data_IF_893549541977
#
_entry.id   IF_893549541977
#
_cell.length_a   1.000
_cell.length_b   1.000
_cell.length_c   1.000
_cell.angle_alpha   90.00
_cell.angle_beta   90.00
_cell.angle_gamma   90.00
#
_symmetry.space_group_name_H-M   'P 1'
#
loop_
_entity.id
_entity.type
_entity.pdbx_description
1 polymer ?
#
# COMPACT_ATOMS: atom_id res chain seq x y z
N UNK A 1 16.64 11.41 27.79
CA UNK A 1 17.12 10.55 26.49
C UNK A 1 15.36 9.87 26.09
N UNK A 2 14.78 10.82 25.22
CA UNK A 2 14.13 10.14 23.89
C UNK A 2 14.38 9.57 23.04
N UNK A 3 14.38 8.12 23.41
CA UNK A 3 14.70 7.23 22.12
C UNK A 3 13.50 7.58 21.18
N UNK A 4 13.09 8.41 20.41
CA UNK A 4 12.58 8.33 19.03
C UNK A 4 13.08 6.87 18.16
N UNK A 5 13.22 5.73 18.35
CA UNK A 5 12.98 4.81 17.65
C UNK A 5 12.13 4.86 16.21
N UNK A 6 12.68 5.66 15.45
CA UNK A 6 12.40 5.69 14.21
C UNK A 6 12.41 4.58 13.31
N UNK A 7 10.55 4.08 13.52
CA UNK A 7 10.30 2.84 12.89
C UNK A 7 10.66 2.64 11.34
N UNK A 8 11.60 1.69 10.50
CA UNK A 8 12.16 2.40 9.72
C UNK A 8 11.79 1.08 8.73
N UNK A 9 10.35 0.57 9.33
CA UNK A 9 9.23 0.01 8.43
C UNK A 9 7.74 -0.29 9.09
N UNK A 10 6.77 0.00 8.82
CA UNK A 10 5.74 -0.11 9.51
C UNK A 10 4.49 -0.69 8.43
N UNK A 11 3.77 -1.12 8.86
CA UNK A 11 2.56 -1.64 8.17
C UNK A 11 1.51 -1.04 8.42
N UNK A 12 0.76 -0.35 7.92
CA UNK A 12 -0.75 0.45 8.27
C UNK A 12 -1.73 0.22 7.75
N UNK A 13 -2.93 -0.30 8.16
CA UNK A 13 -4.34 -0.45 7.74
C UNK A 13 -5.47 0.12 8.05
N UNK A 14 -5.99 0.33 6.70
CA UNK A 14 -7.29 1.42 6.73
C UNK A 14 -8.60 0.68 5.87
N UNK A 15 -9.55 1.50 6.62
CA UNK A 15 -10.78 0.65 5.81
C UNK A 15 -11.86 1.92 5.29
N UNK A 16 -11.66 1.76 4.29
CA UNK A 16 -12.92 2.76 3.36
C UNK A 16 -14.42 1.94 3.16
N UNK A 17 -15.27 2.63 3.76
CA UNK A 17 -16.70 2.50 3.00
C UNK A 17 -17.00 2.74 2.30
N UNK A 18 -17.76 1.57 1.23
CA UNK A 18 -18.07 2.39 -0.17
C UNK A 18 -19.03 3.01 -0.12
N UNK A 19 -19.46 3.72 -0.79
CA UNK A 19 -20.80 4.69 -0.95
C UNK A 19 -21.80 4.00 -1.23
N UNK A 20 -22.95 4.03 -1.30
CA UNK A 20 -24.11 3.43 -2.21
C UNK A 20 -23.84 4.24 -4.12
N UNK A 21 -23.56 4.83 -3.71
CA UNK A 21 -23.72 5.52 -5.52
C UNK A 21 -22.20 5.59 -5.94
N UNK A 22 -21.12 4.57 -4.89
CA UNK A 22 -20.02 4.73 -5.56
C UNK A 22 -19.36 3.11 -5.75
N UNK A 23 -18.54 3.10 -6.60
CA UNK A 23 -17.87 1.22 -6.69
C UNK A 23 -16.74 1.20 -6.10
N UNK A 24 -16.02 0.32 -5.97
CA UNK A 24 -14.71 -0.24 -4.97
C UNK A 24 -13.77 0.18 -5.78
N UNK A 25 -13.91 0.38 -6.47
CA UNK A 25 -12.66 0.95 -7.85
C UNK A 25 -12.59 2.19 -7.89
N UNK A 26 -13.72 3.22 -7.58
CA UNK A 26 -13.45 4.29 -7.27
C UNK A 26 -13.37 5.15 -5.93
N UNK A 27 -13.59 4.53 -4.68
CA UNK A 27 -13.16 4.35 -3.59
C UNK A 27 -11.36 4.08 -3.58
N UNK A 28 -10.86 2.95 -4.23
CA UNK A 28 -9.74 3.08 -4.69
C UNK A 28 -8.91 4.17 -5.04
N UNK A 29 -9.46 4.53 -6.28
CA UNK A 29 -9.07 5.81 -6.82
C UNK A 29 -9.01 7.06 -5.98
N UNK A 30 -10.06 7.15 -5.40
CA UNK A 30 -10.14 8.26 -4.26
C UNK A 30 -9.30 8.50 -3.43
N UNK A 31 -8.74 7.22 -2.64
CA UNK A 31 -8.03 7.14 -1.48
C UNK A 31 -6.43 6.28 -1.67
N UNK A 32 -6.65 6.64 -3.15
CA UNK A 32 -5.18 6.42 -3.01
C UNK A 32 -3.91 7.82 -4.03
N UNK A 33 -3.73 8.45 -3.13
CA UNK A 33 -3.11 9.77 -2.92
C UNK A 33 -1.67 9.74 -3.22
N UNK A 34 -0.56 9.99 -3.98
CA UNK A 34 0.69 9.99 -3.99
C UNK A 34 1.08 11.04 -2.41
N UNK A 35 2.30 10.44 -1.92
CA UNK A 35 2.68 11.01 -0.63
C UNK A 35 3.17 12.09 -1.17
N UNK A 36 4.46 11.72 -2.33
CA UNK A 36 4.99 13.14 -2.68
C UNK A 36 4.12 14.40 -2.79
N UNK A 37 3.23 14.03 -3.60
CA UNK A 37 2.57 15.24 -4.44
C UNK A 37 1.16 15.59 -4.29
N UNK A 38 0.83 14.98 -2.55
CA UNK A 38 -1.02 14.66 -2.13
C UNK A 38 -1.92 14.73 -3.42
N UNK A 39 -1.57 14.49 -4.81
CA UNK A 39 -2.52 14.55 -5.97
C UNK A 39 -3.01 12.53 -6.09
N UNK A 40 -4.13 12.54 -6.10
CA UNK A 40 -4.32 11.15 -6.71
C UNK A 40 -3.34 10.67 -8.14
N UNK A 41 -3.45 9.07 -7.51
CA UNK A 41 -2.80 8.15 -8.42
C UNK A 41 -3.30 8.33 -9.86
N UNK A 42 -2.19 8.82 -10.90
CA UNK A 42 -2.21 7.42 -12.09
C UNK A 42 -3.55 6.77 -12.01
N UNK A 43 -4.49 6.36 -13.21
CA UNK A 43 -5.11 5.19 -13.39
C UNK A 43 -4.63 4.63 -14.05
N UNK A 44 -3.04 4.58 -14.30
CA UNK A 44 -2.00 3.57 -15.25
C UNK A 44 -1.22 3.22 -14.12
N UNK A 45 -1.32 3.48 -13.13
CA UNK A 45 -0.36 3.02 -12.07
C UNK A 45 -0.76 1.82 -11.14
N UNK A 46 -2.22 1.25 -11.12
CA UNK A 46 -2.28 0.43 -10.10
C UNK A 46 -1.99 -0.98 -11.01
N UNK A 47 -2.01 -1.55 -10.67
CA UNK A 47 -1.80 -3.71 -10.88
C UNK A 47 -2.48 -4.15 -9.87
N UNK A 48 -2.52 -5.37 -10.38
CA UNK A 48 -3.55 -6.44 -10.05
C UNK A 48 -2.10 -7.49 -9.38
N UNK A 49 -2.38 -8.26 -8.05
CA UNK A 49 -2.01 -9.49 -7.66
C UNK A 49 -2.77 -10.54 -6.92
N UNK A 50 -2.12 -11.60 -6.99
CA UNK A 50 -3.00 -12.99 -6.19
C UNK A 50 -1.98 -13.20 -4.74
N UNK A 51 -2.81 -12.65 -3.54
CA UNK A 51 -2.03 -13.17 -2.47
C UNK A 51 -2.49 -14.71 -1.75
N UNK A 52 -2.37 -15.80 -1.37
CA UNK A 52 -3.17 -16.35 -0.95
C UNK A 52 -4.73 -16.47 -1.67
N UNK A 53 -5.98 -16.54 -1.37
CA UNK A 53 -6.90 -16.65 -1.97
C UNK A 53 -7.59 -15.62 -2.53
N UNK A 54 -6.96 -14.09 -2.57
CA UNK A 54 -7.52 -13.06 -2.85
C UNK A 54 -7.03 -12.07 -3.89
N UNK A 55 -7.50 -11.61 -4.67
CA UNK A 55 -7.01 -10.67 -5.15
C UNK A 55 -6.81 -9.53 -4.85
N UNK A 56 -5.71 -8.38 -4.89
CA UNK A 56 -5.38 -7.13 -4.65
C UNK A 56 -5.61 -6.34 -5.30
N UNK A 57 -6.16 -5.40 -5.76
CA UNK A 57 -5.33 -3.69 -6.69
C UNK A 57 -3.94 -3.54 -5.63
N UNK A 58 -2.91 -2.85 -6.35
CA UNK A 58 -1.73 -2.51 -6.08
C UNK A 58 -1.48 -1.27 -6.35
N UNK A 59 -1.06 -0.39 -5.77
CA UNK A 59 -0.39 1.09 -6.07
C UNK A 59 1.02 1.35 -5.56
N UNK A 60 2.30 2.02 -5.97
CA UNK A 60 3.30 2.89 -5.62
C UNK A 60 2.91 4.41 -5.00
N UNK A 61 2.60 4.32 -3.86
CA UNK A 61 2.10 5.75 -3.79
C UNK A 61 3.44 6.74 -3.21
N UNK A 62 4.30 6.08 -2.95
CA UNK A 62 4.97 7.11 -2.36
C UNK A 62 6.69 6.35 -2.88
N UNK A 63 7.98 6.76 -3.20
CA UNK A 63 9.15 6.95 -3.51
C UNK A 63 9.95 7.93 -3.35
N UNK A 64 9.90 8.54 -2.45
CA UNK A 64 10.42 9.70 -1.86
C UNK A 64 10.96 10.05 -0.71
N UNK A 65 12.79 10.67 -0.61
CA UNK A 65 12.98 11.33 0.44
C UNK A 65 13.76 10.02 1.66
N UNK A 66 14.34 8.81 1.10
CA UNK A 66 14.02 7.63 1.30
C UNK A 66 12.71 6.63 1.84
N UNK A 67 11.80 7.42 1.67
CA UNK A 67 10.22 6.79 1.86
C UNK A 67 10.07 5.85 0.41
N UNK A 68 9.55 4.71 1.26
CA UNK A 68 8.77 4.13 -0.21
C UNK A 68 7.17 3.27 0.59
N UNK A 69 6.70 3.35 0.01
CA UNK A 69 5.52 3.49 0.50
C UNK A 69 4.41 2.49 -0.90
N UNK A 70 3.96 1.43 -0.91
CA UNK A 70 3.38 0.28 -1.59
C UNK A 70 1.67 0.06 -0.79
N UNK A 71 0.44 0.60 -1.21
CA UNK A 71 -0.53 0.38 -0.73
C UNK A 71 -0.98 -1.22 -1.81
N UNK A 72 -1.85 -2.09 -1.10
CA UNK A 72 -2.73 -2.84 -1.65
C UNK A 72 -4.00 -3.12 -0.89
N UNK A 73 -4.79 -3.51 -1.97
CA UNK A 73 -6.94 -2.73 -1.63
C UNK A 73 -6.98 -4.19 -1.85
N UNK A 74 -8.05 -4.51 -0.89
CA UNK A 74 -9.17 -5.46 -1.12
C UNK A 74 -10.29 -4.99 -1.10
N UNK A 75 -10.80 -5.46 -1.89
CA UNK A 75 -12.27 -4.65 -2.24
C UNK A 75 -13.16 -5.78 -1.41
N UNK A 76 -14.21 -5.40 -0.65
CA UNK A 76 -15.23 -6.23 -0.42
C UNK A 76 -16.75 -5.80 -0.52
N UNK A 77 -17.61 -6.45 0.17
CA UNK A 77 -19.39 -6.31 -0.68
C UNK A 77 -19.77 -4.48 -0.26
N UNK A 78 -19.21 -4.24 0.61
CA UNK A 78 -19.85 -2.92 1.34
C UNK A 78 -18.40 -1.91 1.63
N UNK A 79 -17.36 -2.47 1.70
CA UNK A 79 -15.52 -1.68 1.69
C UNK A 79 -14.55 -1.75 1.07
N UNK A 80 -13.50 -1.49 1.40
CA UNK A 80 -12.29 -1.63 0.61
C UNK A 80 -11.20 -1.45 2.21
N UNK A 81 -10.56 -2.72 2.05
CA UNK A 81 -9.36 -2.41 2.98
C UNK A 81 -8.36 -2.34 2.35
N UNK A 82 -7.63 -1.17 2.91
CA UNK A 82 -5.99 -1.15 2.17
C UNK A 82 -4.76 -1.18 3.29
N UNK A 83 -3.64 -1.91 2.57
CA UNK A 83 -2.62 -2.48 3.97
C UNK A 83 -1.43 -1.02 3.32
N UNK A 84 -0.81 -0.53 3.81
CA UNK A 84 0.28 0.34 3.58
C UNK A 84 1.36 -0.47 3.78
N UNK A 85 2.26 -0.77 2.24
CA UNK A 85 3.91 -1.07 3.68
C UNK A 85 4.21 0.22 2.96
N UNK A 86 5.70 0.44 4.57
CA UNK A 86 6.05 1.55 4.40
C UNK A 86 7.27 1.75 4.82
N UNK A 87 8.00 1.59 4.13
CA UNK A 87 9.44 1.10 4.54
C UNK A 87 10.32 2.78 4.19
N UNK A 88 11.15 3.45 5.42
CA UNK A 88 12.23 4.37 5.63
C UNK A 88 13.09 4.16 6.16
N UNK A 89 14.54 5.32 5.35
CA UNK A 89 15.28 5.00 5.40
C UNK A 89 15.76 4.40 4.57
N UNK A 90 15.33 4.02 3.27
CA UNK A 90 15.65 3.44 2.20
C UNK A 90 16.30 4.30 1.31
N UNK A 91 18.60 3.89 1.22
CA UNK A 91 19.13 4.80 0.80
C UNK A 91 19.25 4.64 -0.53
N UNK A 92 18.98 3.69 -1.31
CA UNK A 92 18.70 3.61 -2.68
C UNK A 92 17.44 4.13 -2.65
N UNK A 93 16.61 4.95 -2.52
CA UNK A 93 15.19 5.11 -2.65
C UNK A 93 14.96 5.78 -3.94
N UNK A 94 16.47 6.06 -4.57
CA UNK A 94 16.16 7.00 -6.20
C UNK A 94 16.36 5.58 -7.31
N UNK A 95 16.78 4.60 -6.87
CA UNK A 95 17.37 3.92 -7.80
C UNK A 95 16.40 2.94 -8.84
N UNK A 96 16.28 2.67 -10.08
CA UNK A 96 14.85 2.68 -10.99
C UNK A 96 15.45 0.90 -10.45
N UNK A 97 16.03 0.29 -10.33
CA UNK A 97 16.31 -1.36 -10.33
C UNK A 97 16.03 -1.66 -8.44
N UNK A 98 15.56 -0.74 -7.36
CA UNK A 98 15.31 -1.00 -6.46
C UNK A 98 14.12 -2.51 -6.45
N UNK A 99 14.17 -3.38 -5.56
CA UNK A 99 13.58 -4.34 -5.39
C UNK A 99 12.86 -4.05 -4.09
N UNK A 100 11.77 -3.64 -4.43
CA UNK A 100 10.79 -3.32 -3.41
C UNK A 100 10.18 -4.36 -2.61
N UNK A 101 10.53 -5.74 -3.33
CA UNK A 101 10.56 -7.01 -2.03
C UNK A 101 10.74 -7.24 -1.40
N UNK A 102 12.10 -7.00 -1.39
CA UNK A 102 12.74 -7.43 -0.65
C UNK A 102 12.87 -6.36 0.82
N UNK A 103 12.26 -4.97 0.61
CA UNK A 103 12.08 -4.08 1.76
C UNK A 103 11.68 -5.21 2.88
N UNK A 104 11.88 -4.53 4.11
CA UNK A 104 10.84 -5.21 5.35
C UNK A 104 9.80 -4.93 5.77
N UNK A 105 9.16 -4.14 5.31
CA UNK A 105 7.53 -3.84 5.70
C UNK A 105 6.94 -4.49 4.37
N UNK A 106 7.26 -4.31 2.88
CA UNK A 106 6.49 -4.72 2.00
C UNK A 106 6.33 -6.40 2.16
N UNK A 107 7.84 -6.97 2.46
CA UNK A 107 7.97 -8.18 2.57
C UNK A 107 7.34 -9.09 3.35
N UNK A 108 7.03 -8.40 4.73
CA UNK A 108 5.87 -9.01 6.03
C UNK A 108 4.69 -8.76 6.14
N UNK A 109 4.15 -7.69 5.11
CA UNK A 109 2.93 -7.51 4.41
C UNK A 109 2.45 -8.44 3.36
N UNK A 110 3.32 -8.87 2.33
CA UNK A 110 3.02 -9.74 1.46
C UNK A 110 2.92 -10.87 2.22
N UNK A 111 3.56 -11.40 3.19
CA UNK A 111 3.46 -12.71 4.40
C UNK A 111 2.38 -12.54 5.05
N UNK A 112 2.18 -11.48 5.41
CA UNK A 112 0.43 -11.05 6.15
C UNK A 112 -0.59 -11.36 4.91
N UNK A 113 -0.47 -10.89 3.40
CA UNK A 113 -1.54 -11.16 2.99
C UNK A 113 -1.69 -12.44 2.43
N UNK A 114 -0.77 -13.28 2.28
CA UNK A 114 -0.39 -14.30 1.40
C UNK A 114 -1.28 -15.78 2.79
N UNK A 115 -1.57 -15.33 4.05
CA UNK A 115 -2.36 -16.30 5.15
C UNK A 115 -3.42 -15.31 5.48
N UNK A 116 -3.86 -14.39 4.62
CA UNK A 116 -5.35 -13.52 5.16
C UNK A 116 -6.39 -14.76 5.22
N UNK A 117 -7.43 -15.04 5.73
CA UNK A 117 -8.49 -15.61 5.86
C UNK A 117 -9.14 -14.68 6.16
N UNK A 118 -11.06 -15.01 5.02
CA UNK A 118 -11.87 -14.61 5.15
C UNK A 118 -12.04 -13.63 3.83
N UNK A 119 -13.83 -13.59 3.72
CA UNK A 119 -14.45 -13.25 2.57
C UNK A 119 -14.88 -11.54 2.55
#
# INVERSE_FOLDING_TARGET
ATTSSAEVASIVVRQYAIAASSTALATIRQTAIGGASGEPMSTTSFTSTVLGTHRFTVVSLERFEGVVNTAYYLARGTDVLRFDAIDRGVTNWTDSTLSVSTLPAHKALIELLATLQGR
#
